data_IF_107429295034
#
_entry.id   IF_107429295034
#
_cell.length_a   1.000
_cell.length_b   1.000
_cell.length_c   1.000
_cell.angle_alpha   90.00
_cell.angle_beta   90.00
_cell.angle_gamma   90.00
#
_symmetry.space_group_name_H-M   'P 1'
#
loop_
_entity.id
_entity.type
_entity.pdbx_description
1 polymer ?
#
# COMPACT_ATOMS: atom_id res chain seq x y z
N UNK A 1 -4.18 1.51 -3.48
CA UNK A 1 -3.68 0.55 -3.95
C UNK A 1 -3.27 -0.74 -2.51
N UNK A 2 -4.02 -1.75 -3.31
CA UNK A 2 -4.03 -2.84 -1.82
C UNK A 2 -3.16 -3.93 -2.46
N UNK A 3 -2.27 -4.92 -2.02
CA UNK A 3 -1.64 -6.17 -1.92
C UNK A 3 -2.32 -7.18 -1.00
N UNK A 4 -3.23 -8.16 -1.38
CA UNK A 4 -3.73 -8.84 -0.34
C UNK A 4 -3.94 -10.62 -0.26
N UNK A 5 -4.18 -11.23 0.32
CA UNK A 5 -4.47 -12.09 0.74
C UNK A 5 -6.05 -12.69 1.00
N UNK A 6 -6.60 -13.41 0.27
CA UNK A 6 -8.08 -13.82 0.73
C UNK A 6 -8.49 -14.53 1.08
N UNK A 7 -9.20 -15.83 1.78
CA UNK A 7 -9.74 -16.99 1.94
C UNK A 7 -10.58 -16.84 0.48
N UNK A 8 -10.99 -16.16 -0.04
CA UNK A 8 -12.17 -16.17 -1.07
C UNK A 8 -11.95 -15.46 -2.65
N UNK A 9 -12.45 -15.88 -3.55
CA UNK A 9 -12.03 -14.37 -4.62
C UNK A 9 -13.76 -13.92 -4.94
N UNK A 10 -14.09 -14.49 -4.12
CA UNK A 10 -15.71 -14.03 -3.95
C UNK A 10 -15.97 -12.69 -3.54
N UNK A 11 -15.67 -11.41 -4.25
CA UNK A 11 -15.48 -9.75 -3.35
C UNK A 11 -16.91 -8.98 -3.68
N UNK A 12 -18.39 -9.81 -4.29
CA UNK A 12 -19.54 -9.46 -4.14
C UNK A 12 -19.86 -8.19 -3.09
N UNK A 13 -20.28 -7.26 -3.26
CA UNK A 13 -20.73 -6.03 -1.70
C UNK A 13 -19.78 -5.15 -1.61
N UNK A 14 -18.37 -5.66 -2.28
CA UNK A 14 -17.37 -5.11 -2.03
C UNK A 14 -17.55 -3.71 -2.75
N UNK A 15 -17.17 -2.56 -1.83
CA UNK A 15 -17.07 -0.85 -2.60
C UNK A 15 -15.53 -0.28 -3.00
N UNK A 16 -15.73 0.32 -4.00
CA UNK A 16 -14.49 1.11 -4.90
C UNK A 16 -13.89 2.13 -3.97
N UNK A 17 -13.10 2.78 -4.49
CA UNK A 17 -12.24 4.16 -3.86
C UNK A 17 -11.33 3.58 -2.39
N UNK A 18 -11.67 4.29 -0.82
CA UNK A 18 -11.31 3.94 0.45
C UNK A 18 -11.19 2.61 1.18
N UNK A 19 -12.04 1.46 0.05
CA UNK A 19 -12.17 -0.11 0.08
C UNK A 19 -11.60 -0.64 -0.50
N UNK A 20 -11.04 -0.09 -1.99
CA UNK A 20 -9.58 -1.16 -2.46
C UNK A 20 -10.52 -1.86 -3.52
N UNK A 21 -11.89 -2.13 -3.51
CA UNK A 21 -12.58 -3.78 -3.84
C UNK A 21 -12.75 -4.73 -2.73
N UNK A 22 -11.90 -4.38 -1.66
CA UNK A 22 -12.17 -5.76 -1.24
C UNK A 22 -12.75 -5.66 0.43
N UNK A 23 -13.23 -4.35 0.59
CA UNK A 23 -13.68 -4.39 1.46
C UNK A 23 -15.18 -3.72 1.60
N UNK A 24 -16.12 -3.75 2.19
CA UNK A 24 -17.39 -2.67 2.50
C UNK A 24 -17.38 -2.03 3.84
N UNK A 25 -18.51 -1.00 3.98
CA UNK A 25 -18.88 -0.25 5.22
C UNK A 25 -19.40 -1.06 6.30
N UNK A 26 -19.78 -2.46 5.64
CA UNK A 26 -21.06 -2.64 6.91
C UNK A 26 -20.40 -4.10 7.42
N UNK A 27 -19.57 -5.08 6.90
CA UNK A 27 -19.00 -6.25 6.79
C UNK A 27 -17.46 -6.70 6.99
N UNK A 28 -17.80 -7.64 7.89
CA UNK A 28 -16.06 -8.21 8.11
C UNK A 28 -16.13 -8.82 6.91
N UNK A 29 -14.49 -8.66 5.85
CA UNK A 29 -13.84 -9.82 5.47
C UNK A 29 -13.37 -11.18 5.88
N UNK A 30 -13.20 -11.86 5.33
CA UNK A 30 -11.60 -12.50 5.07
C UNK A 30 -10.06 -12.52 4.81
N UNK A 31 -9.66 -11.04 4.73
CA UNK A 31 -9.08 -10.83 3.88
C UNK A 31 -7.79 -9.89 4.87
N UNK A 32 -6.32 -10.42 4.79
CA UNK A 32 -5.54 -9.33 5.15
C UNK A 32 -5.20 -8.37 3.83
N UNK A 33 -4.64 -6.96 4.04
CA UNK A 33 -4.24 -6.44 3.10
C UNK A 33 -3.10 -5.29 3.51
N UNK A 34 -2.26 -5.27 2.41
CA UNK A 34 -1.25 -4.14 2.36
C UNK A 34 -1.54 -2.84 1.69
N UNK A 35 -1.99 -1.65 2.23
CA UNK A 35 -2.67 -0.95 1.40
C UNK A 35 -1.70 0.06 0.78
N UNK A 36 -1.14 0.80 -0.45
CA UNK A 36 -0.83 2.34 -0.12
C UNK A 36 -1.84 3.23 -0.65
N UNK A 37 -2.58 3.91 0.45
CA UNK A 37 -3.38 4.99 0.19
C UNK A 37 -2.84 5.72 -0.28
N UNK A 38 -3.15 7.12 -0.84
CA UNK A 38 -3.07 8.17 -1.71
C UNK A 38 -4.28 9.29 -1.61
N UNK A 39 -5.34 8.91 -0.22
CA UNK A 39 -6.60 9.99 0.05
C UNK A 39 -6.66 9.50 1.03
N UNK A 40 -7.32 10.92 2.09
CA UNK A 40 -7.62 10.94 3.15
C UNK A 40 -8.95 10.23 3.21
N UNK A 41 -9.31 9.71 4.06
CA UNK A 41 -10.57 9.46 4.53
C UNK A 41 -11.33 9.03 6.03
N UNK A 42 -11.90 9.88 6.20
CA UNK A 42 -11.98 10.47 7.97
C UNK A 42 -12.83 9.07 8.32
N UNK A 43 -13.70 8.39 7.63
CA UNK A 43 -14.27 7.37 8.18
C UNK A 43 -13.47 6.15 8.26
N UNK A 44 -12.32 5.41 7.58
CA UNK A 44 -11.43 4.79 7.77
C UNK A 44 -10.73 5.24 8.98
N UNK A 45 -10.81 6.19 8.92
CA UNK A 45 -9.60 6.49 9.75
C UNK A 45 -7.89 6.79 9.76
N UNK A 46 -8.08 7.17 8.18
CA UNK A 46 -6.78 7.36 7.94
C UNK A 46 -5.93 8.57 8.19
N UNK A 47 -4.73 7.99 8.42
CA UNK A 47 -3.25 8.88 9.51
C UNK A 47 -3.49 10.19 7.89
N UNK A 48 -3.33 10.02 6.89
CA UNK A 48 -3.06 11.45 5.93
C UNK A 48 -3.53 10.61 4.71
N UNK A 49 -3.63 11.74 3.76
CA UNK A 49 -3.42 11.41 2.60
C UNK A 49 -1.97 10.36 1.43
N UNK A 50 -1.21 10.08 2.58
CA UNK A 50 -0.25 9.51 1.77
C UNK A 50 0.98 8.39 2.72
N UNK A 51 0.31 7.60 2.89
CA UNK A 51 0.54 6.32 3.82
C UNK A 51 0.25 4.82 3.21
N UNK A 52 1.21 3.57 4.34
CA UNK A 52 1.11 2.64 4.17
C UNK A 52 0.49 1.73 5.41
N UNK A 53 -0.72 0.72 4.80
CA UNK A 53 -1.55 0.01 6.28
C UNK A 53 -1.16 -1.15 5.90
N UNK A 54 -2.20 -1.51 7.33
CA UNK A 54 -2.13 -2.89 7.39
C UNK A 54 -3.71 -2.92 7.65
N UNK A 55 -4.69 -3.62 6.64
CA UNK A 55 -6.09 -4.56 7.02
C UNK A 55 -6.24 -5.57 7.35
N UNK A 56 -6.87 -5.62 8.48
CA UNK A 56 -7.53 -6.74 8.56
C UNK A 56 -8.81 -6.84 8.84
N UNK A 57 -9.12 -7.52 7.81
CA UNK A 57 -10.56 -7.66 7.67
C UNK A 57 -11.77 -6.58 6.98
N UNK A 58 -11.26 -5.15 7.12
CA UNK A 58 -11.81 -4.30 6.90
C UNK A 58 -10.48 -3.14 6.92
N UNK A 59 -11.23 -2.25 6.16
CA UNK A 59 -10.18 -1.00 5.76
C UNK A 59 -9.89 0.11 7.00
N UNK A 60 -10.65 0.02 8.07
CA UNK A 60 -9.62 0.27 8.92
C UNK A 60 -7.98 0.02 9.27
N UNK A 61 -6.83 0.22 9.10
CA UNK A 61 -5.46 -0.19 9.28
C UNK A 61 -5.39 -0.59 11.04
N UNK A 62 -4.84 -1.64 11.23
CA UNK A 62 -4.43 -2.16 12.28
C UNK A 62 -3.21 -1.57 12.56
N UNK A 63 -2.39 -0.88 11.47
CA UNK A 63 -1.56 -0.39 12.07
C UNK A 63 -1.21 0.73 10.68
N UNK A 64 -0.83 2.08 10.50
CA UNK A 64 -0.38 2.52 9.67
C UNK A 64 0.70 3.60 9.56
N UNK A 65 1.33 4.28 8.92
CA UNK A 65 2.40 5.13 8.79
C UNK A 65 2.49 5.83 7.61
N UNK A 66 3.08 6.90 7.52
CA UNK A 66 3.50 7.81 6.49
C UNK A 66 3.95 6.96 5.24
N UNK A 67 4.03 7.36 4.27
CA UNK A 67 4.84 6.69 2.98
C UNK A 67 6.77 7.05 2.80
N UNK A 68 7.23 6.09 2.98
CA UNK A 68 8.70 6.28 3.18
C UNK A 68 9.09 4.67 2.63
N UNK A 69 10.19 4.67 2.30
CA UNK A 69 11.45 3.55 2.03
C UNK A 69 12.54 3.70 3.01
N UNK A 70 13.20 2.62 3.39
CA UNK A 70 14.49 2.41 4.38
C UNK A 70 15.31 2.80 3.17
N UNK A 71 16.44 3.58 3.37
CA UNK A 71 17.81 3.88 2.40
C UNK A 71 18.65 3.12 2.77
N UNK A 72 19.40 1.99 2.25
CA UNK A 72 20.67 1.04 2.79
C UNK A 72 21.96 2.09 2.51
N UNK A 73 21.98 2.90 1.63
CA UNK A 73 22.91 3.89 1.68
C UNK A 73 23.08 4.85 2.45
N UNK A 74 21.94 5.43 3.14
CA UNK A 74 21.79 6.30 3.63
C UNK A 74 21.32 6.29 5.40
N UNK A 75 21.31 4.83 5.45
CA UNK A 75 21.23 4.39 6.78
C UNK A 75 20.20 4.96 7.68
N UNK A 76 18.95 5.36 7.12
CA UNK A 76 17.39 5.67 7.72
C UNK A 76 16.55 5.73 6.74
N UNK A 77 15.07 5.92 6.78
CA UNK A 77 13.83 6.45 6.57
C UNK A 77 14.20 8.08 5.40
N UNK A 78 13.84 7.55 4.17
CA UNK A 78 13.41 8.10 3.25
C UNK A 78 12.13 8.35 2.95
N UNK A 79 11.11 9.75 3.76
CA UNK A 79 9.95 9.75 3.00
C UNK A 79 9.71 10.23 1.92
N UNK A 80 8.87 9.54 1.17
CA UNK A 80 8.25 9.22 -0.12
C UNK A 80 6.72 10.11 -0.39
N UNK A 81 6.51 10.38 -1.38
CA UNK A 81 5.28 10.88 -1.90
C UNK A 81 5.19 9.59 -2.87
N UNK A 82 3.56 8.75 -2.81
CA UNK A 82 2.94 8.03 -3.13
C UNK A 82 2.53 7.89 -4.94
N UNK A 83 2.41 9.33 -4.73
CA UNK A 83 2.20 9.97 -6.13
C UNK A 83 2.68 10.66 -6.87
N UNK A 84 3.92 10.40 -6.84
CA UNK A 84 5.09 10.90 -7.18
C UNK A 84 4.78 10.63 -8.49
N UNK A 85 4.47 9.46 -8.89
CA UNK A 85 4.27 8.88 -10.37
C UNK A 85 5.68 7.84 -10.56
N UNK A 86 6.54 7.98 -9.82
CA UNK A 86 7.97 7.19 -9.63
C UNK A 86 7.68 5.66 -9.92
N UNK A 87 8.12 4.77 -10.26
CA UNK A 87 7.90 3.46 -9.17
C UNK A 87 8.64 3.28 -8.50
N UNK A 88 7.17 2.09 -7.67
CA UNK A 88 7.55 1.69 -6.49
C UNK A 88 8.20 0.57 -6.70
N UNK A 89 9.51 0.43 -6.36
CA UNK A 89 10.09 -1.29 -6.48
C UNK A 89 10.65 -1.69 -5.22
N UNK A 90 10.95 -3.09 -5.03
CA UNK A 90 11.56 -3.81 -4.19
C UNK A 90 12.54 -4.08 -4.96
N UNK A 91 13.81 -3.47 -4.95
CA UNK A 91 15.35 -3.41 -5.43
C UNK A 91 15.65 -2.61 -6.32
N UNK A 92 16.89 -2.08 -6.34
CA UNK A 92 17.86 -1.06 -7.29
C UNK A 92 17.68 -1.40 -8.38
N UNK A 93 17.42 -0.16 -9.07
CA UNK A 93 17.09 0.25 -10.66
C UNK A 93 18.92 0.15 -11.24
N UNK A 94 19.32 0.54 -10.40
CA UNK A 94 20.87 0.80 -11.16
C UNK A 94 21.75 -0.39 -11.70
N UNK A 95 21.43 -1.76 -11.35
CA UNK A 95 22.15 -2.43 -11.94
C UNK A 95 21.95 -2.51 -13.69
N UNK A 96 21.91 -1.73 -14.83
CA UNK A 96 22.62 -1.66 -15.61
C UNK A 96 23.43 -2.16 -15.99
N UNK A 97 24.06 -3.43 -15.98
CA UNK A 97 25.04 -4.06 -17.07
C UNK A 97 25.43 -3.56 -18.24
N UNK A 98 25.66 -1.82 -17.82
CA UNK A 98 27.44 -1.56 -19.09
C UNK A 98 28.85 -1.66 -18.38
N UNK A 99 28.73 -3.03 -18.69
CA UNK A 99 30.14 -3.66 -18.59
C UNK A 99 29.75 -5.19 -19.54
N UNK A 100 31.16 -5.14 -20.42
CA UNK A 100 31.29 -6.50 -21.19
C UNK A 100 30.18 -6.59 -22.33
N UNK A 101 30.53 -5.67 -23.03
CA UNK A 101 30.96 -6.48 -24.64
C UNK A 101 32.53 -5.35 -25.30
N UNK A 102 33.25 -6.44 -25.32
CA UNK A 102 34.20 -6.50 -25.95
C UNK A 102 35.43 -5.17 -25.97
#
# INVERSE_FOLDING_TARGET
MAFFVSHSTDFVGAEPSRYFGLFNANESASTLAVELDISKALDVLDINDNHVGIDVNRAVSVQSANASYYSDKEGRKIDMKLVSGQPIQEGNPTTSHQDAQT
#
